data_IF_521395636506
#
_entry.id   IF_521395636506
#
_cell.length_a   1.000
_cell.length_b   1.000
_cell.length_c   1.000
_cell.angle_alpha   90.00
_cell.angle_beta   90.00
_cell.angle_gamma   90.00
#
_symmetry.space_group_name_H-M   'P 1'
#
loop_
_entity.id
_entity.type
_entity.pdbx_description
1 polymer ?
#
# COMPACT_ATOMS: atom_id res chain seq x y z
N UNK A 1 3.00 3.01 18.29
CA UNK A 1 2.57 1.22 17.28
C UNK A 1 2.12 0.47 18.23
N UNK A 2 1.21 -0.60 17.37
CA UNK A 2 0.37 -1.33 18.38
C UNK A 2 1.04 -2.71 18.62
N UNK A 3 1.96 -3.11 18.01
CA UNK A 3 3.09 -4.45 17.92
C UNK A 3 4.46 -3.99 17.48
N UNK A 4 5.39 -3.66 18.76
CA UNK A 4 7.02 -3.25 18.11
C UNK A 4 7.71 -4.15 18.28
N UNK A 5 7.37 -5.30 18.42
CA UNK A 5 8.10 -6.52 18.36
C UNK A 5 7.99 -7.48 16.78
N UNK A 6 6.81 -6.95 15.92
CA UNK A 6 6.89 -7.40 15.09
C UNK A 6 7.73 -7.07 13.57
N UNK A 7 8.53 -7.93 13.35
CA UNK A 7 9.38 -7.28 11.90
C UNK A 7 8.53 -6.79 10.50
N UNK A 8 8.53 -6.30 10.25
CA UNK A 8 7.62 -5.64 8.59
C UNK A 8 8.97 -5.70 7.59
N UNK A 9 8.47 -6.86 6.64
CA UNK A 9 9.00 -6.67 5.31
C UNK A 9 7.93 -5.78 4.30
N UNK A 10 8.89 -5.37 3.41
CA UNK A 10 8.46 -4.91 2.58
C UNK A 10 9.35 -4.73 1.27
N UNK A 11 8.76 -4.76 0.07
CA UNK A 11 9.80 -4.94 -1.66
C UNK A 11 9.77 -2.94 -1.83
N UNK A 12 9.26 -2.26 -0.84
CA UNK A 12 9.60 -0.48 -1.21
C UNK A 12 8.64 -0.21 -0.42
N UNK A 13 9.45 0.98 0.19
CA UNK A 13 8.76 1.95 1.19
C UNK A 13 8.14 3.71 0.31
N UNK A 14 7.41 3.76 0.39
CA UNK A 14 6.77 5.00 -0.82
C UNK A 14 6.60 6.02 0.13
N UNK A 15 6.35 7.60 -0.60
CA UNK A 15 6.90 8.51 0.14
C UNK A 15 5.41 8.91 0.69
N UNK A 16 4.30 8.98 0.79
CA UNK A 16 2.94 9.28 1.07
C UNK A 16 1.53 8.44 0.71
N UNK A 17 0.76 8.76 1.80
CA UNK A 17 -0.69 8.71 1.14
C UNK A 17 -1.18 10.07 0.13
N UNK A 18 -2.33 9.94 -0.90
CA UNK A 18 -2.95 10.90 -1.03
C UNK A 18 -3.92 11.34 -0.22
N UNK A 19 -5.25 12.13 -0.92
CA UNK A 19 -6.24 12.10 -0.08
C UNK A 19 -7.88 11.05 0.02
N UNK A 20 -7.45 10.27 -0.96
CA UNK A 20 -8.27 9.04 -1.24
C UNK A 20 -7.26 7.98 -0.12
N UNK A 21 -6.90 7.70 0.34
CA UNK A 21 -5.34 6.96 0.75
C UNK A 21 -5.05 5.99 0.36
N UNK A 22 -4.37 6.36 -1.33
CA UNK A 22 -3.90 5.37 -1.59
C UNK A 22 -2.37 6.02 -1.62
N UNK A 23 -1.44 4.45 -1.59
CA UNK A 23 -0.03 4.93 -1.64
C UNK A 23 0.76 5.81 -2.76
N UNK A 24 1.65 7.00 -2.85
CA UNK A 24 2.21 7.60 -3.85
C UNK A 24 4.00 7.60 -3.76
N UNK A 25 4.14 7.20 -5.17
CA UNK A 25 3.60 6.50 -5.92
C UNK A 25 2.60 5.64 -6.15
N UNK A 26 3.27 4.48 -5.30
CA UNK A 26 2.52 3.25 -5.38
C UNK A 26 1.74 2.30 -6.36
N UNK A 27 0.81 1.91 -6.52
CA UNK A 27 0.23 1.12 -7.72
C UNK A 27 -1.42 1.34 -7.83
N UNK A 28 -1.91 1.83 -7.59
CA UNK A 28 -3.30 1.89 -7.50
C UNK A 28 -4.09 0.92 -6.54
N UNK A 29 -5.00 0.48 -7.13
CA UNK A 29 -6.06 -0.22 -6.35
C UNK A 29 -5.46 -1.85 -7.00
N UNK A 30 -4.96 -2.43 -5.92
CA UNK A 30 -4.61 -3.84 -6.24
C UNK A 30 -5.35 -5.17 -6.94
N UNK A 31 -6.29 -5.21 -5.90
CA UNK A 31 -7.83 -5.80 -6.61
C UNK A 31 -7.96 -5.65 -7.79
N UNK A 32 -8.76 -4.58 -7.94
CA UNK A 32 -9.03 -3.74 -9.76
C UNK A 32 -7.50 -4.79 -10.61
N UNK A 33 -6.14 -4.46 -10.50
CA UNK A 33 -5.25 -4.41 -11.03
C UNK A 33 -4.85 -6.16 -10.86
N UNK A 34 -5.54 -7.03 -10.34
CA UNK A 34 -5.38 -8.38 -10.60
C UNK A 34 -6.38 -9.09 -10.74
N UNK A 35 -7.66 -8.80 -10.88
CA UNK A 35 -9.06 -9.35 -10.75
C UNK A 35 -9.66 -8.79 -11.69
N UNK A 36 -9.61 -7.98 -12.55
CA UNK A 36 -9.93 -7.16 -13.67
C UNK A 36 -11.18 -6.54 -13.21
N UNK A 37 -11.68 -6.35 -11.75
CA UNK A 37 -12.74 -5.32 -11.49
C UNK A 37 -13.13 -4.08 -11.75
N UNK A 38 -14.48 -4.51 -11.67
CA UNK A 38 -15.12 -2.66 -11.53
C UNK A 38 -16.53 -2.63 -11.43
#
# INVERSE_FOLDING_TARGET
AAHPDVPIYTAAIDRQLNEHSYIVPGLGDAGDRIFGTK
#
